data_IF_356349769100
#
_entry.id   IF_356349769100
#
_cell.length_a   1.000
_cell.length_b   1.000
_cell.length_c   1.000
_cell.angle_alpha   90.00
_cell.angle_beta   90.00
_cell.angle_gamma   90.00
#
_symmetry.space_group_name_H-M   'P 1'
#
loop_
_entity.id
_entity.type
_entity.pdbx_description
1 polymer ?
#
# COMPACT_ATOMS: atom_id res chain seq x y z
N UNK A 1 13.66 -8.47 -5.97
CA UNK A 1 13.63 -7.19 -5.02
C UNK A 1 12.79 -7.06 -4.33
N UNK A 2 12.68 -6.45 -3.49
CA UNK A 2 11.74 -6.48 -2.06
C UNK A 2 10.67 -5.57 -2.53
N UNK A 3 11.04 -4.68 -3.26
CA UNK A 3 9.85 -3.69 -3.51
C UNK A 3 8.98 -4.00 -4.83
N UNK A 4 9.27 -4.59 -5.86
CA UNK A 4 8.44 -5.46 -6.24
C UNK A 4 7.83 -6.62 -5.90
N UNK A 5 8.31 -7.11 -4.53
CA UNK A 5 7.44 -8.21 -3.69
C UNK A 5 6.68 -7.27 -2.90
N UNK A 6 6.80 -6.19 -2.56
CA UNK A 6 5.94 -5.30 -1.73
C UNK A 6 4.47 -4.87 -2.49
N UNK A 7 5.07 -4.64 -4.01
CA UNK A 7 3.91 -4.03 -4.43
C UNK A 7 2.78 -5.00 -4.81
N UNK A 8 3.38 -6.44 -5.51
CA UNK A 8 2.39 -7.57 -5.74
C UNK A 8 2.16 -7.60 -4.79
N UNK A 9 2.54 -7.96 -3.42
CA UNK A 9 2.24 -8.67 -2.06
C UNK A 9 0.38 -7.68 -2.13
N UNK A 10 0.59 -6.15 -2.00
CA UNK A 10 -0.31 -5.30 -1.51
C UNK A 10 -1.28 -5.13 -2.41
N UNK A 11 -0.81 -5.07 -3.74
CA UNK A 11 -1.96 -5.50 -4.60
C UNK A 11 -2.91 -6.68 -5.20
N UNK A 12 -2.83 -7.28 -3.95
CA UNK A 12 -4.05 -8.82 -3.90
C UNK A 12 -5.16 -7.92 -3.54
N UNK A 13 -5.38 -6.68 -2.76
CA UNK A 13 -6.36 -6.55 -2.09
C UNK A 13 -7.15 -5.26 -3.14
N UNK A 14 -6.25 -4.23 -3.18
CA UNK A 14 -7.68 -3.22 -4.30
C UNK A 14 -8.12 -3.79 -5.84
N UNK A 15 -9.07 -3.30 -6.38
CA UNK A 15 -9.73 -3.57 -8.03
C UNK A 15 -8.36 -4.21 -8.74
N UNK A 16 -8.40 -5.47 -9.59
CA UNK A 16 -6.81 -5.48 -9.86
C UNK A 16 -7.04 -4.60 -11.70
N UNK A 17 -8.12 -3.97 -11.77
CA UNK A 17 -8.09 -2.88 -12.82
C UNK A 17 -7.19 -1.96 -11.93
N UNK A 18 -7.77 -1.20 -11.54
CA UNK A 18 -6.62 -0.02 -10.48
C UNK A 18 -5.35 -0.08 -10.37
N UNK A 19 -4.61 -1.97 -9.86
CA UNK A 19 -3.37 -1.71 -9.92
C UNK A 19 -2.84 -1.68 -11.02
N UNK A 20 -3.49 -2.31 -12.15
CA UNK A 20 -3.04 -2.02 -13.83
C UNK A 20 -2.57 -0.61 -13.85
N UNK A 21 -3.14 0.16 -13.69
CA UNK A 21 -3.09 2.07 -13.59
C UNK A 21 -1.81 2.05 -13.03
N UNK A 22 -0.92 1.32 -12.05
CA UNK A 22 0.53 1.94 -12.40
C UNK A 22 1.48 1.68 -13.44
N UNK A 23 0.99 0.18 -14.29
CA UNK A 23 1.54 0.00 -15.94
C UNK A 23 1.14 1.39 -17.25
N UNK A 24 1.26 2.36 -16.90
CA UNK A 24 0.46 3.39 -17.88
C UNK A 24 1.40 3.44 -18.97
N UNK A 25 2.72 3.24 -18.80
CA UNK A 25 3.42 3.70 -20.32
C UNK A 25 3.47 2.70 -21.08
N UNK A 26 3.72 2.82 -22.14
CA UNK A 26 4.59 1.97 -23.42
C UNK A 26 5.68 2.14 -23.22
N UNK A 27 6.21 0.83 -23.05
CA UNK A 27 7.68 0.37 -22.96
C UNK A 27 8.65 -0.49 -23.09
N UNK A 28 9.54 -0.59 -23.81
CA UNK A 28 9.77 -2.18 -24.54
C UNK A 28 11.30 -2.39 -23.35
N UNK A 29 11.07 -1.96 -22.23
CA UNK A 29 11.92 -2.59 -21.04
C UNK A 29 11.41 -3.95 -20.89
N UNK A 30 12.39 -4.83 -20.76
CA UNK A 30 12.17 -6.10 -20.69
C UNK A 30 11.88 -6.79 -19.29
N UNK A 31 12.71 -5.60 -18.01
CA UNK A 31 11.70 -5.64 -16.77
C UNK A 31 10.94 -5.18 -16.63
N UNK A 32 10.49 -3.88 -17.14
CA UNK A 32 8.76 -3.40 -17.18
C UNK A 32 7.95 -4.68 -17.66
N UNK A 33 8.34 -5.06 -18.96
CA UNK A 33 6.70 -5.90 -19.15
C UNK A 33 7.17 -7.14 -18.16
N UNK A 34 8.07 -7.90 -17.91
CA UNK A 34 7.90 -8.87 -17.02
C UNK A 34 7.24 -8.11 -15.75
N UNK A 35 7.65 -7.26 -15.20
CA UNK A 35 6.89 -6.76 -13.97
C UNK A 35 5.24 -6.46 -14.48
N UNK A 36 4.86 -6.28 -15.26
CA UNK A 36 3.34 -5.97 -15.34
C UNK A 36 2.48 -7.29 -15.64
N UNK A 37 3.49 -8.24 -16.48
CA UNK A 37 3.13 -9.86 -16.70
C UNK A 37 2.68 -10.47 -15.32
N UNK A 38 3.85 -10.25 -14.58
CA UNK A 38 3.86 -10.79 -12.91
C UNK A 38 2.45 -9.80 -11.78
N UNK A 39 1.83 -8.65 -12.33
CA UNK A 39 0.75 -8.08 -11.72
C UNK A 39 -0.28 -8.56 -12.63
N UNK A 40 -0.53 -8.94 -14.00
CA UNK A 40 -1.46 -9.49 -14.41
C UNK A 40 -1.97 -10.77 -14.32
N UNK A 41 -0.73 -11.51 -13.68
CA UNK A 41 -1.10 -13.31 -13.73
C UNK A 41 -0.85 -13.36 -12.48
N UNK A 42 -1.15 -12.65 -11.27
CA UNK A 42 -1.39 -12.69 -9.95
C UNK A 42 -2.64 -14.01 -9.88
N UNK A 43 -2.33 -14.63 -8.73
CA UNK A 43 -3.06 -15.84 -8.57
C UNK A 43 -4.71 -15.62 -7.73
N UNK A 44 -4.32 -14.25 -6.85
CA UNK A 44 -5.31 -13.64 -5.83
C UNK A 44 -5.10 -12.86 -6.24
N UNK A 45 -6.40 -11.70 -6.87
CA UNK A 45 -6.68 -10.52 -6.85
C UNK A 45 -8.43 -9.87 -6.14
N UNK A 46 -8.03 -8.79 -6.36
CA UNK A 46 -9.07 -7.79 -5.50
C UNK A 46 -10.00 -8.60 -4.16
N UNK A 47 -9.61 -9.11 -3.67
CA UNK A 47 -10.23 -8.96 -2.04
C UNK A 47 -10.79 -8.37 -1.63
N UNK A 48 -10.80 -7.15 -1.75
CA UNK A 48 -11.45 -5.72 -1.22
C UNK A 48 -11.69 -4.93 -2.55
N UNK A 49 -12.36 -5.22 -3.54
CA UNK A 49 -12.69 -4.59 -4.51
C UNK A 49 -13.22 -2.93 -4.66
N UNK A 50 -13.90 -2.97 -3.28
CA UNK A 50 -14.13 -1.33 -3.05
C UNK A 50 -13.04 -0.39 -2.62
N UNK A 51 -11.70 -0.62 -3.28
CA UNK A 51 -11.00 -0.16 -2.98
C UNK A 51 -10.42 -0.11 -4.35
N UNK A 52 -10.53 1.02 -5.15
CA UNK A 52 -10.60 1.14 -6.33
C UNK A 52 -9.29 1.77 -7.11
N UNK A 53 -8.34 2.00 -6.48
CA UNK A 53 -7.27 2.29 -7.15
C UNK A 53 -5.99 1.98 -6.09
N UNK A 54 -4.70 1.57 -6.70
CA UNK A 54 -3.70 0.98 -5.84
C UNK A 54 -2.68 2.30 -6.23
N UNK A 55 -2.31 3.14 -5.53
CA UNK A 55 -0.88 3.77 -5.29
C UNK A 55 0.50 3.30 -4.54
N UNK A 56 1.72 3.02 -5.13
CA UNK A 56 2.85 2.87 -4.82
C UNK A 56 4.29 3.70 -5.29
N UNK A 57 4.38 4.06 -3.84
CA UNK A 57 5.78 5.42 -4.45
C UNK A 57 5.85 6.24 -2.88
N UNK A 58 6.78 6.77 -3.02
CA UNK A 58 6.89 7.86 -1.79
C UNK A 58 5.92 9.27 -2.44
N UNK A 59 5.51 9.84 -0.97
CA UNK A 59 4.43 11.18 -1.44
C UNK A 59 5.41 12.12 -2.17
N UNK A 60 5.53 12.12 -3.32
CA UNK A 60 5.99 12.71 -4.77
C UNK A 60 5.00 13.21 -5.25
N UNK A 61 5.80 14.69 -6.40
CA UNK A 61 4.63 14.88 -7.11
C UNK A 61 3.44 14.24 -8.07
N UNK A 62 4.45 12.95 -8.67
CA UNK A 62 3.88 11.75 -9.39
C UNK A 62 2.79 11.42 -8.50
N UNK A 63 2.84 10.84 -7.23
CA UNK A 63 1.88 10.48 -6.59
C UNK A 63 0.54 11.26 -5.96
N UNK A 64 0.85 12.28 -5.85
CA UNK A 64 0.18 13.83 -5.35
C UNK A 64 -0.93 13.58 -7.08
N UNK A 65 0.09 14.22 -8.15
CA UNK A 65 -1.11 14.08 -9.54
C UNK A 65 -2.04 12.56 -10.05
N UNK A 66 -1.53 11.51 -9.22
CA UNK A 66 -2.36 10.39 -9.40
C UNK A 66 -3.53 10.45 -8.20
N UNK A 67 -3.10 10.73 -7.35
CA UNK A 67 -4.32 10.86 -6.12
C UNK A 67 -5.38 11.93 -6.62
N UNK A 68 -5.29 13.12 -7.01
CA UNK A 68 -5.99 14.11 -7.42
C UNK A 68 -6.57 13.27 -8.56
N UNK A 69 -6.90 12.44 -9.51
CA UNK A 69 -7.84 12.12 -10.24
C UNK A 69 -8.75 10.41 -10.07
N UNK A 70 -8.46 10.36 -8.60
CA UNK A 70 -9.07 9.03 -7.67
C UNK A 70 -10.47 9.79 -7.15
N UNK A 71 -11.73 9.27 -7.23
CA UNK A 71 -12.77 9.44 -6.84
C UNK A 71 -13.31 8.67 -5.67
N UNK A 72 -12.54 7.08 -5.85
CA UNK A 72 -13.53 6.41 -4.47
C UNK A 72 -12.23 5.59 -3.48
N UNK A 73 -12.39 5.11 -3.10
CA UNK A 73 -11.36 4.62 -2.33
C UNK A 73 -9.70 4.41 -2.58
N UNK A 74 -8.66 4.10 -2.31
CA UNK A 74 -7.81 4.44 -2.79
C UNK A 74 -6.45 3.23 -1.78
N UNK A 75 -5.74 2.53 -1.73
CA UNK A 75 -4.58 1.78 -1.27
C UNK A 75 -3.43 2.58 -1.48
N UNK A 76 -2.96 2.91 -0.28
CA UNK A 76 -1.94 3.62 -0.88
C UNK A 76 -0.52 2.46 0.05
N UNK A 77 0.52 2.53 -0.36
CA UNK A 77 1.88 1.76 -0.34
C UNK A 77 2.94 2.82 -0.14
N UNK A 78 3.14 3.56 1.30
CA UNK A 78 4.27 4.25 1.41
C UNK A 78 5.45 3.50 1.83
N UNK A 79 6.94 3.88 1.46
CA UNK A 79 8.10 2.99 1.81
C UNK A 79 9.43 4.22 2.34
N UNK A 80 9.83 3.71 3.28
CA UNK A 80 10.24 4.36 4.14
C UNK A 80 12.34 4.27 4.05
N UNK A 81 12.58 4.43 4.98
CA UNK A 81 13.97 3.90 5.22
C UNK A 81 14.67 2.44 5.14
N UNK A 82 15.34 2.21 4.48
CA UNK A 82 16.22 0.84 4.52
C UNK A 82 17.53 1.15 5.79
N UNK A 83 17.59 0.32 6.87
CA UNK A 83 18.72 0.30 7.42
C UNK A 83 18.85 -0.60 7.92
N UNK A 84 20.88 -1.04 8.27
CA UNK A 84 21.51 -2.24 8.19
C UNK A 84 22.04 -1.72 10.03
N UNK A 85 22.36 -2.88 10.60
CA UNK A 85 22.63 -2.79 11.81
C UNK A 85 23.39 -4.07 11.88
N UNK A 86 24.20 -4.58 11.92
CA UNK A 86 26.09 -5.21 11.83
C UNK A 86 26.00 -5.65 13.67
N UNK A 87 25.88 -6.42 14.06
CA UNK A 87 25.92 -7.00 15.41
C UNK A 87 27.20 -7.48 15.80
N UNK A 88 28.06 -8.03 16.65
CA UNK A 88 29.50 -8.41 17.15
C UNK A 88 29.88 -9.32 16.51
N UNK A 89 28.91 -10.50 15.76
CA UNK A 89 29.15 -11.63 15.47
C UNK A 89 29.36 -11.17 13.94
N UNK A 90 29.50 -10.18 13.56
CA UNK A 90 29.18 -9.49 11.82
C UNK A 90 28.02 -9.89 11.09
N UNK A 91 26.91 -10.18 11.50
CA UNK A 91 25.54 -10.45 11.08
C UNK A 91 25.14 -9.38 10.84
N UNK A 92 24.28 -9.10 9.81
CA UNK A 92 24.08 -7.80 9.40
C UNK A 92 22.30 -8.16 9.14
N UNK A 93 21.93 -7.05 9.56
CA UNK A 93 20.66 -7.47 10.02
C UNK A 93 19.69 -5.98 8.80
N UNK A 94 18.95 -6.52 8.57
CA UNK A 94 18.31 -5.31 7.63
C UNK A 94 16.83 -5.01 7.88
N UNK A 95 16.55 -3.77 8.09
CA UNK A 95 14.91 -2.77 8.15
C UNK A 95 14.46 -2.18 7.29
N UNK A 96 13.45 -2.61 6.65
CA UNK A 96 12.78 -1.56 5.69
C UNK A 96 11.12 -1.43 6.33
N UNK A 97 10.75 0.29 6.38
CA UNK A 97 9.96 0.77 6.81
C UNK A 97 9.15 0.23 5.61
N UNK A 98 7.49 0.58 6.07
CA UNK A 98 6.42 0.70 5.02
C UNK A 98 5.35 0.96 5.52
N UNK A 99 4.44 1.52 5.09
CA UNK A 99 3.14 1.77 5.28
C UNK A 99 1.92 1.25 4.45
N UNK A 100 0.69 1.10 4.55
CA UNK A 100 -0.10 1.35 3.71
C UNK A 100 -1.70 2.12 4.74
N UNK A 101 -2.21 2.67 3.73
CA UNK A 101 -3.24 3.84 3.68
C UNK A 101 -3.81 3.18 2.39
N UNK A 102 -5.17 3.27 3.85
CA UNK A 102 -6.37 3.45 2.91
C UNK A 102 -6.95 4.55 3.16
N UNK A 103 -7.87 5.49 1.89
CA UNK A 103 -8.27 6.84 2.19
C UNK A 103 -9.20 7.47 1.25
N UNK A 104 -9.78 8.22 0.93
CA UNK A 104 -10.72 8.78 0.34
C UNK A 104 -10.56 10.20 -0.15
N UNK A 105 -10.27 10.63 -1.36
CA UNK A 105 -10.26 12.42 -1.69
C UNK A 105 -11.67 13.17 -1.01
N UNK A 106 -11.76 13.76 -0.85
CA UNK A 106 -12.67 14.87 -0.32
C UNK A 106 -12.38 16.00 -1.04
N UNK A 107 -13.62 16.12 -1.91
CA UNK A 107 -13.84 17.31 -2.52
C UNK A 107 -14.27 18.21 -1.77
N UNK A 108 -13.67 19.58 -2.02
CA UNK A 108 -14.18 20.88 -0.59
C UNK A 108 -15.57 21.09 -1.23
N UNK A 109 -15.99 20.53 -2.47
CA UNK A 109 -17.23 21.29 -3.00
C UNK A 109 -18.48 20.13 -3.53
N UNK A 110 -18.38 18.83 -2.44
CA UNK A 110 -19.47 17.40 -2.18
C UNK A 110 -19.51 18.16 -0.82
N UNK A 111 -21.05 18.92 -0.59
CA UNK A 111 -21.37 19.00 0.28
C UNK A 111 -21.87 17.33 0.87
N UNK A 112 -20.84 16.76 1.33
CA UNK A 112 -20.77 15.32 2.06
C UNK A 112 -21.29 15.75 3.63
N UNK A 113 -22.69 15.72 4.44
CA UNK A 113 -22.62 15.83 5.49
C UNK A 113 -21.54 15.03 6.28
N UNK A 114 -20.95 15.63 7.93
CA UNK A 114 -20.03 15.12 8.29
C UNK A 114 -20.08 13.50 9.10
N UNK A 115 -21.97 13.05 8.91
CA UNK A 115 -21.87 11.72 9.36
C UNK A 115 -21.27 10.80 8.03
N UNK A 116 -21.38 11.10 6.49
CA UNK A 116 -21.41 10.52 5.46
C UNK A 116 -20.00 10.79 5.48
N UNK A 117 -18.77 11.22 6.12
CA UNK A 117 -17.45 11.67 6.12
C UNK A 117 -17.01 10.47 6.96
N UNK A 118 -17.99 10.75 8.31
CA UNK A 118 -17.64 9.21 9.38
C UNK A 118 -17.91 8.07 9.24
N UNK A 119 -18.72 7.75 8.23
CA UNK A 119 -18.79 6.12 7.59
C UNK A 119 -18.18 6.15 6.85
N UNK A 120 -17.55 6.97 5.95
CA UNK A 120 -16.79 7.05 5.23
C UNK A 120 -14.94 6.25 5.55
N UNK A 121 -14.82 6.74 6.49
CA UNK A 121 -13.45 6.93 7.52
C UNK A 121 -13.83 5.33 8.12
N UNK A 122 -14.87 5.42 8.72
CA UNK A 122 -15.11 3.83 9.31
C UNK A 122 -14.77 2.64 8.73
N UNK A 123 -15.09 3.34 7.42
CA UNK A 123 -14.95 2.09 6.26
C UNK A 123 -13.93 1.80 5.86
N UNK A 124 -13.02 2.77 5.44
CA UNK A 124 -11.22 2.81 5.65
C UNK A 124 -10.46 2.31 6.71
N UNK A 125 -11.07 1.99 8.20
CA UNK A 125 -10.58 0.98 9.31
C UNK A 125 -10.73 -0.19 9.24
N UNK A 126 -11.76 -0.25 8.60
CA UNK A 126 -12.28 -1.72 8.63
C UNK A 126 -11.76 -2.78 7.64
N UNK A 127 -11.58 -2.22 6.51
CA UNK A 127 -10.67 -2.81 5.44
C UNK A 127 -9.35 -2.61 5.72
N UNK A 128 -8.77 -1.66 7.00
CA UNK A 128 -7.40 -2.19 7.19
C UNK A 128 -7.16 -3.46 8.29
N UNK A 129 -8.36 -3.53 9.17
CA UNK A 129 -8.85 -4.62 9.64
C UNK A 129 -8.90 -6.14 9.06
N UNK A 130 -9.54 -5.95 8.13
CA UNK A 130 -9.75 -7.26 7.11
C UNK A 130 -7.91 -7.54 6.43
N UNK A 131 -7.34 -6.41 6.12
CA UNK A 131 -6.10 -6.42 5.48
C UNK A 131 -5.45 -7.11 6.54
N UNK A 132 -5.72 -7.09 7.71
CA UNK A 132 -4.43 -7.31 9.12
C UNK A 132 -4.94 -8.56 9.52
N UNK A 133 -6.08 -8.59 9.34
CA UNK A 133 -6.44 -10.33 9.55
C UNK A 133 -6.03 -11.16 8.52
N UNK A 134 -6.10 -10.90 7.31
CA UNK A 134 -5.91 -11.47 6.58
C UNK A 134 -4.34 -11.82 6.60
N UNK A 135 -3.63 -10.97 6.63
CA UNK A 135 -1.90 -10.63 6.75
C UNK A 135 -1.46 -11.98 7.91
N UNK A 136 -2.35 -11.63 8.78
CA UNK A 136 -2.66 -12.29 10.20
C UNK A 136 -2.69 -13.72 10.45
N UNK A 137 -3.67 -13.92 9.12
CA UNK A 137 -3.66 -15.55 9.07
C UNK A 137 -2.86 -16.82 8.10
N UNK A 138 -2.30 -15.41 6.88
CA UNK A 138 -1.47 -16.34 6.24
C UNK A 138 0.26 -16.06 6.59
N UNK A 139 0.05 -16.54 8.15
CA UNK A 139 1.67 -16.76 8.57
C UNK A 139 2.52 -17.49 7.71
N UNK A 140 2.13 -18.33 6.75
CA UNK A 140 3.41 -19.23 5.97
C UNK A 140 3.31 -18.54 4.88
N UNK A 141 3.13 -17.41 4.52
CA UNK A 141 3.70 -16.52 3.40
C UNK A 141 4.97 -16.36 4.09
N UNK A 142 6.15 -16.85 2.77
CA UNK A 142 7.33 -15.87 2.59
C UNK A 142 7.36 -14.50 2.92
N UNK A 143 6.69 -14.09 2.75
CA UNK A 143 6.69 -12.16 2.69
C UNK A 143 6.28 -11.84 4.18
N UNK A 144 4.97 -12.60 4.40
CA UNK A 144 4.52 -12.29 5.80
C UNK A 144 5.49 -12.49 6.90
N UNK A 145 6.32 -13.54 7.00
CA UNK A 145 7.01 -14.07 7.77
C UNK A 145 8.06 -12.88 8.11
N UNK A 146 8.19 -12.03 6.93
CA UNK A 146 9.36 -10.77 7.30
C UNK A 146 8.61 -9.41 7.56
N UNK A 147 7.29 -9.78 7.73
CA UNK A 147 6.42 -8.54 8.47
C UNK A 147 6.54 -8.30 9.26
N UNK A 148 7.20 -7.86 10.26
CA UNK A 148 6.49 -7.56 12.08
C UNK A 148 5.32 -6.69 11.71
N UNK A 149 4.72 -7.38 12.77
CA UNK A 149 2.77 -7.28 12.87
C UNK A 149 3.04 -5.48 13.12
N UNK A 150 1.52 -5.17 12.38
CA UNK A 150 1.88 -3.69 12.48
C UNK A 150 2.14 -2.85 13.84
N UNK A 151 2.78 -2.01 13.85
CA UNK A 151 3.31 -1.15 15.18
C UNK A 151 2.08 -0.74 15.46
N UNK A 152 1.36 -0.06 14.76
CA UNK A 152 0.32 0.76 14.91
C UNK A 152 -0.38 1.03 14.04
N UNK A 153 -1.74 1.10 14.14
CA UNK A 153 -2.83 1.69 12.99
C UNK A 153 -2.99 3.43 13.80
N UNK A 154 -3.17 4.45 12.74
CA UNK A 154 -3.30 6.24 12.90
C UNK A 154 -4.33 6.43 12.33
N UNK A 155 -4.84 7.33 12.35
CA UNK A 155 -5.91 8.31 11.70
C UNK A 155 -5.07 8.74 10.28
N UNK A 156 -5.78 8.89 9.29
CA UNK A 156 -4.48 9.75 8.25
C UNK A 156 -5.54 10.92 7.67
N UNK A 157 -4.98 11.89 7.80
CA UNK A 157 -5.21 12.75 7.05
C UNK A 157 -4.29 14.17 6.26
N UNK A 158 -4.30 14.35 4.82
CA UNK A 158 -3.63 14.84 4.08
C UNK A 158 -4.31 15.62 2.97
N UNK A 159 -4.01 17.06 3.30
CA UNK A 159 -4.25 17.95 2.34
C UNK A 159 -3.54 17.91 1.30
N UNK A 160 -2.40 17.30 1.28
CA UNK A 160 -1.43 17.50 -0.28
C UNK A 160 -1.92 16.61 -1.01
N UNK A 161 -2.31 15.19 -0.56
CA UNK A 161 -2.72 14.30 -1.30
C UNK A 161 -4.39 14.10 -1.58
N UNK A 162 -4.86 15.14 -2.30
CA UNK A 162 -6.50 15.89 -2.32
C UNK A 162 -6.92 15.92 -1.03
N UNK A 163 -6.94 16.37 -0.27
CA UNK A 163 -7.68 16.00 1.14
C UNK A 163 -8.12 14.99 1.51
N UNK A 164 -7.50 13.95 0.96
CA UNK A 164 -7.84 12.73 1.83
C UNK A 164 -7.64 12.40 3.16
N UNK A 165 -9.01 11.46 3.90
CA UNK A 165 -8.92 10.94 5.02
C UNK A 165 -9.26 9.64 4.98
N UNK A 166 -8.68 8.88 5.94
CA UNK A 166 -8.81 7.74 6.18
C UNK A 166 -7.76 7.12 7.64
N UNK A 167 -7.67 6.05 7.26
CA UNK A 167 -6.38 5.27 8.30
C UNK A 167 -5.24 5.01 7.81
N UNK A 168 -3.97 4.49 8.48
CA UNK A 168 -2.56 3.87 7.87
C UNK A 168 -2.21 2.75 8.97
N UNK A 169 -1.86 1.79 8.51
CA UNK A 169 -1.37 0.94 9.34
C UNK A 169 0.08 0.69 9.05
N UNK A 170 1.09 0.95 9.91
CA UNK A 170 2.47 1.00 9.85
C UNK A 170 3.36 0.00 9.94
N UNK A 171 3.96 -0.76 9.37
CA UNK A 171 5.15 -2.04 9.46
C UNK A 171 6.16 -1.54 8.96
N UNK A 172 7.20 -2.91 9.60
CA UNK A 172 8.75 -3.09 9.57
C UNK A 172 8.77 -4.25 8.76
N UNK A 173 9.33 -4.48 8.21
CA UNK A 173 10.06 -5.61 7.50
C UNK A 173 11.65 -5.95 7.94
N UNK A 174 11.75 -7.08 8.43
CA UNK A 174 13.20 -7.71 8.76
C UNK A 174 13.83 -8.45 8.06
N UNK A 175 15.14 -8.70 7.78
CA UNK A 175 15.61 -10.02 7.50
C UNK A 175 17.51 -9.91 7.51
N UNK A 176 18.24 -10.87 6.78
CA UNK A 176 19.67 -10.73 6.78
C UNK A 176 19.63 -10.92 5.37
N UNK A 177 20.43 -10.01 5.15
CA UNK A 177 20.99 -9.42 3.52
C UNK A 177 19.71 -9.38 2.82
N UNK A 178 18.99 -7.92 2.85
CA UNK A 178 17.92 -7.90 2.02
C UNK A 178 18.22 -7.15 0.76
N UNK A 179 19.78 -6.82 1.23
CA UNK A 179 19.94 -5.17 0.26
C UNK A 179 20.88 -5.93 -0.58
#
# INVERSE_FOLDING_TARGET
>A
MILKSAFLFFARYPDHIGVLKNFNRRSSDDIYLSFKESAESMPVKSLFPEITDYVFGVSDDAVKKRISTIQGLYLFVDYGNIRTVENALKVKRDSFDLSITIAKPFSSNAGLDSIDELLTINRTLELLSLIKSDISQNREDPYVKKLTLPTEIIPFASRELSNSFGFSMVFQMEGIEMI
#
